data_IF_468949677354
#
_entry.id   IF_468949677354
#
_cell.length_a   1.000
_cell.length_b   1.000
_cell.length_c   1.000
_cell.angle_alpha   90.00
_cell.angle_beta   90.00
_cell.angle_gamma   90.00
#
_symmetry.space_group_name_H-M   'P 1'
#
loop_
_entity.id
_entity.type
_entity.pdbx_description
1 polymer ?
#
# COMPACT_ATOMS: atom_id res chain seq x y z
N UNK A 1 9.25 28.57 12.22
CA UNK A 1 9.47 28.27 10.67
C UNK A 1 8.59 28.56 10.11
N UNK A 2 8.05 27.46 9.01
CA UNK A 2 7.50 27.38 8.14
C UNK A 2 5.72 27.71 7.89
N UNK A 3 5.43 27.18 9.15
CA UNK A 3 4.02 26.69 9.62
C UNK A 3 3.89 27.98 10.71
N UNK A 4 4.49 29.19 11.30
CA UNK A 4 4.52 30.25 11.36
C UNK A 4 4.27 31.62 10.52
N UNK A 5 4.71 31.03 8.34
CA UNK A 5 4.97 32.17 7.61
C UNK A 5 3.80 31.51 6.82
N UNK A 6 2.59 30.48 6.59
CA UNK A 6 1.83 30.28 6.02
C UNK A 6 0.80 29.51 6.56
N UNK A 7 -0.34 30.26 7.04
CA UNK A 7 -1.53 30.02 7.18
C UNK A 7 -2.09 28.69 7.20
N UNK A 8 -1.79 28.32 5.78
CA UNK A 8 -2.37 26.95 5.33
C UNK A 8 -1.39 25.47 5.74
N UNK A 9 -0.43 25.80 6.22
CA UNK A 9 0.15 24.97 6.57
C UNK A 9 0.33 24.24 8.15
N UNK A 10 0.10 23.35 8.95
CA UNK A 10 -0.52 22.76 9.90
C UNK A 10 0.60 21.79 10.02
N UNK A 11 1.58 22.05 11.39
CA UNK A 11 2.90 21.18 11.55
C UNK A 11 1.97 20.19 12.57
N UNK A 12 2.24 18.85 12.35
CA UNK A 12 1.88 17.83 13.46
C UNK A 12 3.13 17.47 13.95
N UNK A 13 3.38 17.51 14.84
CA UNK A 13 4.86 16.85 16.21
C UNK A 13 4.40 15.65 17.10
N UNK A 14 5.47 14.95 16.50
CA UNK A 14 5.83 13.18 17.79
C UNK A 14 6.55 13.91 18.81
N UNK A 15 6.27 13.67 19.85
CA UNK A 15 7.14 13.49 21.02
C UNK A 15 8.28 12.72 20.76
N UNK A 16 8.58 11.79 19.99
CA UNK A 16 9.80 11.01 19.37
C UNK A 16 9.77 10.63 18.40
N UNK A 17 10.96 10.15 17.49
CA UNK A 17 10.42 9.77 16.45
C UNK A 17 9.73 8.69 16.05
N UNK A 18 8.80 8.56 15.63
CA UNK A 18 8.13 7.58 15.30
C UNK A 18 8.20 6.62 13.94
N UNK A 19 9.45 6.95 12.66
CA UNK A 19 9.43 6.60 11.59
C UNK A 19 8.67 6.94 10.43
N UNK A 20 9.37 6.97 9.19
CA UNK A 20 8.60 7.78 8.07
C UNK A 20 6.83 7.28 8.08
N UNK A 21 6.60 5.76 8.20
CA UNK A 21 5.21 5.28 8.03
C UNK A 21 4.49 5.51 9.29
N UNK A 22 4.99 6.00 10.17
CA UNK A 22 4.01 6.34 11.43
C UNK A 22 4.07 8.42 11.46
N UNK A 23 5.10 8.59 10.58
CA UNK A 23 4.08 10.40 10.36
C UNK A 23 3.24 10.23 9.36
N UNK A 24 3.34 9.54 8.67
CA UNK A 24 2.30 9.55 7.23
C UNK A 24 1.21 9.09 7.68
N UNK A 25 0.84 8.11 8.43
CA UNK A 25 -0.50 7.81 8.90
C UNK A 25 -0.85 8.66 10.01
N UNK A 26 -0.52 9.49 10.94
CA UNK A 26 -0.42 10.43 11.62
C UNK A 26 -1.41 11.52 10.43
N UNK A 27 -0.86 12.19 9.35
CA UNK A 27 -0.86 13.20 8.66
C UNK A 27 -2.13 12.28 7.50
N UNK A 28 -2.37 10.94 7.21
CA UNK A 28 -3.51 10.76 6.83
C UNK A 28 -4.92 10.84 7.75
N UNK A 29 -4.69 10.32 8.91
CA UNK A 29 -5.78 10.61 9.78
C UNK A 29 -6.06 11.84 10.27
N UNK A 30 -5.62 12.76 10.35
CA UNK A 30 -5.01 13.93 10.27
C UNK A 30 -5.90 15.12 9.00
N UNK A 31 -5.78 14.67 7.71
CA UNK A 31 -6.61 14.86 6.78
C UNK A 31 -8.06 14.50 6.70
N UNK A 32 -8.11 12.90 6.99
CA UNK A 32 -9.14 12.57 6.85
C UNK A 32 -10.45 13.32 8.49
N UNK A 33 -9.72 13.34 9.34
CA UNK A 33 -10.48 14.01 10.53
C UNK A 33 -10.84 15.44 10.30
N UNK A 34 -10.21 16.26 9.59
CA UNK A 34 -10.79 17.41 8.71
C UNK A 34 -11.80 17.63 7.70
N UNK A 35 -12.06 15.88 7.51
CA UNK A 35 -13.21 15.90 6.45
C UNK A 35 -12.67 15.94 4.52
N UNK A 36 -10.97 15.86 4.49
CA UNK A 36 -10.55 15.95 3.13
C UNK A 36 -11.24 13.74 2.90
N UNK A 37 -11.39 13.88 1.61
CA UNK A 37 -11.67 12.88 0.67
C UNK A 37 -10.07 11.71 0.70
N UNK A 38 -8.90 12.48 0.02
CA UNK A 38 -7.70 12.11 -0.23
C UNK A 38 -6.91 12.88 0.18
N UNK A 39 -5.75 12.39 0.51
CA UNK A 39 -4.23 13.37 0.67
C UNK A 39 -3.46 12.51 -0.24
N UNK A 40 -2.55 13.89 -0.43
CA UNK A 40 -1.28 13.49 -1.01
C UNK A 40 0.02 13.32 -0.37
N UNK A 41 1.02 12.13 -0.64
CA UNK A 41 2.24 11.88 0.07
C UNK A 41 3.31 12.45 -0.43
N UNK A 42 4.28 13.13 -0.41
CA UNK A 42 5.28 13.27 -0.93
C UNK A 42 6.73 13.17 0.17
N UNK A 43 7.34 12.35 -0.15
CA UNK A 43 8.75 12.02 0.45
C UNK A 43 9.61 13.67 0.43
N UNK A 44 10.13 13.67 1.68
CA UNK A 44 10.73 15.54 1.96
C UNK A 44 11.85 15.40 1.38
N UNK A 45 12.12 14.16 0.94
CA UNK A 45 14.26 13.79 0.13
C UNK A 45 14.57 14.62 -0.79
N UNK A 46 13.54 15.15 -1.27
CA UNK A 46 13.56 16.12 -2.63
C UNK A 46 14.16 14.87 -3.87
N UNK A 47 13.63 14.11 -4.20
CA UNK A 47 13.79 12.68 -4.81
C UNK A 47 12.49 12.93 -5.78
N UNK A 48 11.34 13.64 -5.53
CA UNK A 48 10.59 13.68 -5.99
C UNK A 48 10.01 14.76 -6.96
N UNK A 49 9.79 14.67 -8.54
CA UNK A 49 9.78 15.59 -9.38
C UNK A 49 8.11 16.30 -9.10
N UNK A 50 8.00 17.58 -8.40
CA UNK A 50 6.66 17.78 -8.26
C UNK A 50 5.86 18.01 -9.40
N UNK A 51 6.44 18.50 -10.67
CA UNK A 51 6.11 18.96 -12.13
C UNK A 51 4.58 17.58 -12.51
N UNK A 52 4.84 16.44 -11.96
CA UNK A 52 4.33 14.97 -11.79
C UNK A 52 2.63 15.20 -10.89
N UNK A 53 3.31 16.39 -9.95
CA UNK A 53 1.75 16.39 -9.33
C UNK A 53 -0.10 16.51 -9.52
N UNK A 54 0.21 17.36 -10.83
CA UNK A 54 -0.92 17.65 -11.55
C UNK A 54 -1.56 15.92 -12.07
N UNK A 55 -0.88 15.36 -12.69
CA UNK A 55 -0.72 13.95 -13.13
C UNK A 55 -1.13 13.07 -11.79
N UNK A 56 -0.79 12.82 -10.78
CA UNK A 56 -1.42 12.98 -9.96
C UNK A 56 -2.57 12.50 -9.63
N UNK A 57 -2.85 14.20 -9.19
CA UNK A 57 -4.22 14.50 -9.09
C UNK A 57 -5.65 14.18 -9.76
N UNK A 58 -5.15 14.75 -11.51
CA UNK A 58 -5.72 14.25 -12.33
C UNK A 58 -6.49 12.79 -12.45
N UNK A 59 -5.10 11.62 -12.02
CA UNK A 59 -6.05 10.18 -11.94
C UNK A 59 -6.41 10.09 -10.96
N UNK A 60 -6.43 11.11 -9.48
CA UNK A 60 -7.29 10.34 -8.45
C UNK A 60 -8.66 10.84 -8.90
N UNK A 61 -9.21 12.09 -9.63
CA UNK A 61 -9.94 12.48 -9.85
C UNK A 61 -11.09 11.84 -10.58
N UNK A 62 -10.28 10.93 -11.52
CA UNK A 62 -10.73 9.89 -12.28
C UNK A 62 -10.88 8.70 -11.78
N UNK A 63 -10.50 8.32 -10.72
CA UNK A 63 -10.52 7.42 -9.73
C UNK A 63 -10.54 7.44 -8.33
N UNK A 64 -11.38 7.96 -7.56
CA UNK A 64 -11.68 8.43 -6.64
C UNK A 64 -11.58 7.46 -5.56
N UNK A 65 -12.07 5.99 -6.04
CA UNK A 65 -11.60 4.87 -4.97
C UNK A 65 -10.60 4.29 -5.05
N UNK A 66 -9.08 4.32 -6.26
CA UNK A 66 -8.17 4.14 -6.15
C UNK A 66 -7.17 4.30 -5.64
N UNK A 67 -6.04 3.81 -4.68
CA UNK A 67 -4.66 4.19 -4.14
C UNK A 67 -4.17 4.84 -5.56
N UNK A 68 -3.75 6.13 -5.80
CA UNK A 68 -2.69 6.41 -7.03
C UNK A 68 -1.00 6.69 -6.37
N UNK A 69 -0.55 6.32 -7.39
CA UNK A 69 0.93 5.85 -6.67
C UNK A 69 1.87 6.47 -8.09
N UNK A 70 2.82 7.24 -7.77
CA UNK A 70 4.05 7.27 -8.93
C UNK A 70 4.29 5.79 -8.94
N UNK A 71 5.17 5.36 -10.33
CA UNK A 71 5.77 4.76 -10.75
C UNK A 71 7.06 5.34 -11.68
N UNK A 72 7.81 5.13 -10.60
CA UNK A 72 9.72 5.63 -10.81
C UNK A 72 9.91 5.36 -12.41
N UNK A 73 10.20 6.06 -13.50
CA UNK A 73 10.82 6.04 -14.77
C UNK A 73 12.67 6.13 -14.19
N UNK A 74 13.16 4.94 -14.54
CA UNK A 74 14.72 5.11 -14.12
C UNK A 74 15.33 5.57 -15.06
N UNK A 75 16.44 5.93 -15.15
CA UNK A 75 17.61 6.32 -16.34
C UNK A 75 18.48 5.15 -15.81
N UNK A 76 19.71 6.02 -16.42
CA UNK A 76 21.45 5.20 -16.23
C UNK A 76 21.71 5.38 -15.11
N UNK A 77 21.42 6.74 -14.61
CA UNK A 77 22.23 6.78 -13.34
C UNK A 77 21.71 6.22 -11.77
N UNK A 78 20.54 5.03 -11.73
CA UNK A 78 20.67 4.70 -10.70
C UNK A 78 21.08 3.53 -10.65
N UNK A 79 21.56 3.49 -9.00
CA UNK A 79 22.57 2.37 -9.09
C UNK A 79 22.24 0.98 -8.80
N UNK A 80 22.82 0.26 -9.31
CA UNK A 80 21.84 -1.40 -9.55
C UNK A 80 21.71 -1.80 -8.46
N UNK A 81 22.67 -1.55 -7.20
CA UNK A 81 22.02 -2.32 -6.14
C UNK A 81 20.72 -1.74 -5.55
N UNK A 82 20.29 -0.94 -5.69
CA UNK A 82 18.82 0.22 -5.61
C UNK A 82 18.18 -0.53 -6.25
N UNK A 83 18.47 -0.53 -7.82
CA UNK A 83 17.71 -1.24 -8.70
C UNK A 83 16.94 -3.09 -8.45
N UNK A 84 18.41 -3.67 -8.26
CA UNK A 84 18.03 -4.93 -7.56
C UNK A 84 17.25 -5.39 -6.00
N UNK A 85 17.40 -4.24 -5.04
CA UNK A 85 16.52 -4.45 -3.98
C UNK A 85 15.46 -4.43 -3.91
N UNK A 86 14.39 -3.30 -5.45
CA UNK A 86 13.15 -2.83 -5.62
C UNK A 86 12.63 -4.13 -6.45
N UNK A 87 13.07 -5.16 -7.08
CA UNK A 87 12.79 -5.94 -7.94
C UNK A 87 12.63 -7.11 -6.97
N UNK A 88 13.43 -7.42 -6.00
CA UNK A 88 13.10 -8.35 -4.88
C UNK A 88 11.73 -8.36 -4.01
N UNK A 89 11.83 -6.86 -3.71
CA UNK A 89 10.78 -6.36 -3.34
C UNK A 89 9.17 -6.44 -4.28
N UNK A 90 9.47 -6.36 -5.32
CA UNK A 90 8.12 -6.62 -6.39
C UNK A 90 7.86 -7.83 -6.52
N UNK A 91 9.11 -9.08 -6.66
CA UNK A 91 8.43 -10.38 -6.55
C UNK A 91 7.60 -11.18 -4.97
N UNK A 92 8.03 -10.38 -4.33
CA UNK A 92 7.53 -10.63 -3.28
C UNK A 92 6.12 -9.92 -3.12
N UNK A 93 5.79 -8.74 -3.68
CA UNK A 93 3.94 -8.40 -3.76
C UNK A 93 3.73 -9.13 -4.34
N UNK A 94 3.95 -9.31 -5.26
CA UNK A 94 3.28 -10.18 -7.02
C UNK A 94 3.11 -11.39 -5.71
N UNK A 95 3.46 -12.14 -4.96
CA UNK A 95 3.28 -13.51 -4.14
C UNK A 95 2.19 -13.46 -3.53
N UNK A 96 2.37 -12.26 -2.84
CA UNK A 96 1.67 -11.81 -1.50
C UNK A 96 0.27 -11.11 -2.30
N UNK A 97 -0.26 -10.85 -3.31
CA UNK A 97 -0.87 -10.60 -4.05
C UNK A 97 -1.87 -11.42 -4.93
N UNK A 98 -1.14 -11.84 -5.13
CA UNK A 98 -1.11 -12.89 -6.73
C UNK A 98 -1.68 -12.47 -7.84
N UNK A 99 -1.26 -11.33 -7.79
CA UNK A 99 -1.33 -10.23 -9.23
C UNK A 99 0.10 -9.54 -9.09
N UNK A 100 -0.33 -9.25 -10.91
CA UNK A 100 1.52 -8.44 -11.38
C UNK A 100 1.07 -7.02 -10.69
N UNK A 101 -0.41 -6.25 -10.56
CA UNK A 101 -1.22 -4.92 -10.28
C UNK A 101 -0.26 -4.13 -9.52
N UNK A 102 0.33 -4.43 -8.67
CA UNK A 102 1.08 -3.70 -8.37
C UNK A 102 2.81 -3.96 -8.88
N UNK A 103 2.90 -2.64 -9.59
CA UNK A 103 4.10 -2.51 -10.68
C UNK A 103 5.71 -1.44 -9.64
N UNK A 104 5.03 -0.69 -8.74
CA UNK A 104 6.24 -0.11 -7.55
C UNK A 104 5.01 -0.12 -6.07
N UNK A 105 5.95 -1.16 -5.12
CA UNK A 105 5.31 -0.66 -3.87
C UNK A 105 5.91 0.36 -2.91
N UNK A 106 7.34 0.68 -3.68
CA UNK A 106 8.04 1.63 -2.93
C UNK A 106 7.87 3.45 -2.89
N UNK A 107 7.90 3.06 -4.00
CA UNK A 107 7.72 5.02 -4.09
C UNK A 107 6.30 5.51 -3.03
N UNK A 108 6.96 6.79 -2.37
CA UNK A 108 6.44 7.72 -1.26
C UNK A 108 5.97 8.75 -2.07
N UNK A 109 5.34 8.76 -3.53
CA UNK A 109 4.56 9.93 -3.92
C UNK A 109 3.51 9.17 -4.14
N UNK A 110 2.27 9.32 -3.64
CA UNK A 110 0.74 8.43 -3.60
C UNK A 110 -0.45 9.61 -3.36
N UNK A 111 -1.32 9.49 -3.63
CA UNK A 111 -2.66 9.67 -3.39
C UNK A 111 -3.49 8.59 -2.65
N UNK A 112 -3.79 9.04 -1.75
CA UNK A 112 -4.49 8.02 -0.82
C UNK A 112 -6.51 8.09 -0.87
N UNK A 113 -7.20 7.49 -1.10
CA UNK A 113 -8.32 7.64 -0.67
C UNK A 113 -8.54 7.59 0.86
N UNK A 114 -9.03 8.68 1.56
CA UNK A 114 -8.74 8.73 2.91
C UNK A 114 -9.71 7.89 3.48
N UNK A 115 -10.87 7.46 3.42
CA UNK A 115 -11.84 6.44 3.79
C UNK A 115 -11.58 5.16 3.82
N UNK A 116 -10.75 4.33 2.59
CA UNK A 116 -10.52 3.13 2.82
C UNK A 116 -9.16 3.05 3.48
N UNK A 117 -8.35 3.93 3.47
CA UNK A 117 -6.94 4.06 3.97
C UNK A 117 -7.51 4.08 5.53
N UNK A 118 -7.68 5.01 6.28
CA UNK A 118 -8.11 5.36 7.68
C UNK A 118 -8.81 4.34 8.34
N UNK A 119 -9.76 3.63 6.93
CA UNK A 119 -10.62 2.28 7.88
C UNK A 119 -9.54 0.86 8.00
N UNK A 120 -8.77 0.64 7.03
CA UNK A 120 -7.58 0.05 6.89
C UNK A 120 -6.51 -0.14 8.39
N UNK A 121 -6.29 1.21 8.88
CA UNK A 121 -5.63 1.86 9.57
C UNK A 121 -6.05 1.55 10.93
N UNK A 122 -7.45 1.64 11.44
CA UNK A 122 -8.08 1.33 12.53
C UNK A 122 -7.98 -0.19 12.79
N UNK A 123 -8.41 -0.95 11.49
CA UNK A 123 -7.71 -2.42 11.41
C UNK A 123 -6.67 -3.08 11.83
N UNK A 124 -5.95 -2.66 11.42
CA UNK A 124 -4.52 -2.93 10.90
C UNK A 124 -3.38 -2.56 11.61
N UNK A 125 -2.48 -2.83 12.68
CA UNK A 125 -1.24 -2.29 13.15
C UNK A 125 -0.66 -2.35 11.87
N UNK A 126 0.05 -1.67 11.11
CA UNK A 126 1.02 -1.24 10.21
C UNK A 126 2.31 -1.35 10.73
N UNK A 127 3.52 -1.70 9.88
CA UNK A 127 4.83 -0.92 9.79
C UNK A 127 5.06 -0.07 10.23
N UNK A 128 5.83 1.20 10.88
CA UNK A 128 5.92 2.19 11.16
C UNK A 128 7.02 3.36 10.11
N UNK A 129 8.34 2.47 9.62
CA UNK A 129 9.31 2.76 9.47
C UNK A 129 9.14 2.44 7.57
N UNK A 130 10.24 2.34 6.82
CA UNK A 130 10.43 1.92 5.34
C UNK A 130 9.53 1.09 5.03
N UNK A 131 9.11 -0.37 5.78
CA UNK A 131 8.48 -1.08 5.59
C UNK A 131 6.75 -0.75 5.31
N UNK A 132 6.15 0.26 6.13
CA UNK A 132 4.76 1.20 6.01
C UNK A 132 4.45 1.16 4.20
N UNK A 133 5.23 1.81 3.45
CA UNK A 133 4.87 2.01 2.05
C UNK A 133 4.36 0.48 1.11
N UNK A 134 5.17 -0.34 1.36
CA UNK A 134 4.20 -1.79 0.64
C UNK A 134 3.87 -2.73 1.27
N UNK A 135 3.69 -2.56 2.46
CA UNK A 135 2.69 -3.02 3.59
C UNK A 135 1.17 -2.42 2.94
N UNK A 136 1.16 -1.14 3.45
CA UNK A 136 -0.49 -0.52 3.47
C UNK A 136 -0.78 -0.50 1.69
N UNK A 137 -0.02 -0.57 0.66
CA UNK A 137 -0.57 -0.62 -0.91
C UNK A 137 -1.11 -2.33 -0.61
N UNK A 138 -0.17 -3.40 -0.28
CA UNK A 138 -0.62 -4.86 -0.29
C UNK A 138 -1.93 -4.67 0.27
N UNK A 139 -2.15 -4.30 1.62
CA UNK A 139 -3.14 -4.40 2.52
C UNK A 139 -4.89 -3.87 1.75
N UNK A 140 -4.48 -2.77 1.53
CA UNK A 140 -5.04 -1.87 0.34
C UNK A 140 -5.88 -2.62 -0.90
N UNK A 141 -4.50 -3.17 -0.91
CA UNK A 141 -5.26 -4.09 -2.43
C UNK A 141 -5.87 -5.38 -2.35
N UNK A 142 -5.58 -6.62 -1.05
CA UNK A 142 -6.78 -7.06 -0.60
C UNK A 142 -8.03 -6.43 -0.12
N UNK A 143 -8.35 -5.58 0.42
CA UNK A 143 -9.05 -5.15 0.79
C UNK A 143 -10.41 -4.20 -0.15
N UNK A 144 -10.01 -4.53 -1.94
CA UNK A 144 -10.36 -4.23 -3.11
C UNK A 144 -10.05 -2.73 -3.19
N UNK A 145 -8.87 -2.09 -2.89
CA UNK A 145 -8.74 -0.92 -3.45
C UNK A 145 -7.91 -1.15 -5.00
N UNK A 146 -8.66 -0.62 -6.08
CA UNK A 146 -7.78 -0.67 -7.04
C UNK A 146 -6.26 0.32 -7.24
N UNK A 147 -5.16 -0.30 -7.68
CA UNK A 147 -4.15 0.48 -7.38
C UNK A 147 -3.55 0.72 -8.92
N UNK A 148 -3.37 2.32 -9.38
CA UNK A 148 -3.06 2.99 -10.45
C UNK A 148 -1.68 3.65 -10.67
N UNK A 149 -1.24 3.29 -11.43
CA UNK A 149 0.12 4.16 -11.46
C UNK A 149 0.14 5.53 -12.83
N UNK A 150 0.85 6.14 -12.00
CA UNK A 150 1.31 7.57 -12.93
C UNK A 150 2.89 7.72 -13.42
N UNK A 151 3.52 7.60 -14.17
CA UNK A 151 5.16 7.42 -14.71
C UNK A 151 5.12 8.33 -14.10
N UNK A 152 6.72 8.62 -13.22
CA UNK A 152 7.35 10.10 -12.53
C UNK A 152 8.27 9.74 -12.37
N UNK A 153 9.27 10.70 -12.45
CA UNK A 153 10.12 11.29 -12.59
C UNK A 153 11.69 11.23 -11.30
N UNK A 154 12.03 10.32 -10.75
CA UNK A 154 12.80 10.44 -10.12
C UNK A 154 14.26 10.98 -9.88
N UNK A 155 14.41 12.03 -9.08
CA UNK A 155 15.94 12.37 -9.58
C UNK A 155 16.69 12.30 -7.75
N UNK A 156 17.76 11.68 -8.20
CA UNK A 156 19.09 11.57 -7.63
C UNK A 156 19.81 12.49 -6.92
N UNK A 157 19.81 13.26 -5.78
CA UNK A 157 20.43 14.17 -5.49
C UNK A 157 22.14 13.96 -5.02
N UNK A 158 23.13 14.47 -5.64
CA UNK A 158 24.50 14.08 -5.60
C UNK A 158 24.98 14.28 -3.86
N UNK A 159 24.33 15.12 -3.26
CA UNK A 159 24.28 15.19 -2.31
C UNK A 159 23.50 14.55 -0.82
N UNK A 160 22.77 13.74 -1.88
CA UNK A 160 20.80 13.08 -1.04
C UNK A 160 21.76 11.97 0.12
N UNK A 161 21.65 12.40 1.28
CA UNK A 161 21.83 11.58 2.28
C UNK A 161 20.40 10.63 3.18
N UNK A 162 20.81 9.27 2.45
CA UNK A 162 19.79 8.12 2.40
C UNK A 162 19.56 7.84 4.16
N UNK A 163 18.40 8.17 4.80
CA UNK A 163 17.99 7.75 6.35
C UNK A 163 17.88 6.41 6.17
N UNK A 164 18.06 5.25 5.36
CA UNK A 164 17.78 3.75 5.49
C UNK A 164 18.74 3.49 6.20
N UNK A 165 18.42 2.29 7.25
CA UNK A 165 19.19 1.68 8.35
C UNK A 165 19.23 -0.13 7.66
N UNK A 166 20.42 0.35 7.19
CA UNK A 166 20.78 -1.33 6.33
C UNK A 166 20.33 -2.72 7.22
N UNK A 167 20.64 -2.84 8.40
CA UNK A 167 20.12 -4.04 9.07
C UNK A 167 18.93 -3.88 9.96
N UNK A 168 18.41 -2.52 10.08
CA UNK A 168 17.25 -2.53 10.81
C UNK A 168 16.29 -2.52 10.08
N UNK A 169 16.26 -1.61 8.39
CA UNK A 169 15.25 -1.77 7.80
C UNK A 169 14.46 -2.86 6.83
N UNK A 170 15.77 -3.80 6.63
CA UNK A 170 16.13 -4.81 5.99
C UNK A 170 15.57 -6.18 7.09
N UNK A 171 15.43 -5.84 8.04
CA UNK A 171 15.45 -6.79 8.86
C UNK A 171 13.47 -6.45 9.04
N UNK A 172 12.95 -5.41 9.28
CA UNK A 172 11.99 -4.59 9.59
C UNK A 172 10.86 -5.25 7.81
N UNK A 173 11.26 -4.99 6.94
CA UNK A 173 11.06 -5.36 5.60
C UNK A 173 10.75 -6.88 5.20
N UNK A 174 11.27 -7.30 5.97
CA UNK A 174 11.69 -9.40 5.84
C UNK A 174 10.57 -9.48 6.61
N UNK A 175 10.21 -9.03 7.85
CA UNK A 175 9.59 -9.42 8.74
C UNK A 175 8.14 -9.33 7.96
N UNK A 176 7.76 -7.79 7.44
CA UNK A 176 6.65 -7.40 6.91
C UNK A 176 6.21 -8.55 5.97
N UNK A 177 7.26 -8.87 4.70
CA UNK A 177 6.77 -9.91 3.88
C UNK A 177 6.56 -11.17 4.31
N UNK A 178 7.27 -11.74 5.58
CA UNK A 178 7.02 -12.90 6.20
C UNK A 178 5.51 -12.81 6.72
N UNK A 179 5.05 -12.03 7.42
CA UNK A 179 3.91 -11.29 8.06
C UNK A 179 2.91 -11.49 7.10
N UNK A 180 2.58 -11.09 5.76
CA UNK A 180 2.03 -11.05 4.46
C UNK A 180 1.87 -12.22 3.89
N UNK A 181 2.79 -13.38 3.89
CA UNK A 181 2.81 -14.21 3.06
C UNK A 181 2.25 -15.17 4.11
N UNK A 182 2.51 -15.06 5.65
CA UNK A 182 1.52 -16.22 6.23
C UNK A 182 0.07 -15.64 6.17
N UNK A 183 -0.15 -14.15 6.40
CA UNK A 183 -1.89 -14.33 5.93
C UNK A 183 -2.40 -14.48 4.94
N UNK A 184 -1.83 -14.52 3.43
CA UNK A 184 -2.32 -14.51 2.88
C UNK A 184 -2.37 -16.53 2.73
N UNK A 185 -0.90 -17.17 2.89
CA UNK A 185 -1.34 -18.79 3.13
C UNK A 185 -2.49 -19.12 4.30
N UNK A 186 -3.03 -18.20 5.03
CA UNK A 186 -3.87 -18.72 6.22
C UNK A 186 -5.25 -18.44 5.44
N UNK A 187 -5.32 -17.17 4.72
CA UNK A 187 -6.49 -16.96 4.60
C UNK A 187 -6.81 -18.21 3.28
N UNK A 188 -5.88 -18.63 2.28
CA UNK A 188 -6.26 -19.33 1.25
C UNK A 188 -6.88 -20.93 1.98
N UNK A 189 -5.85 -21.10 3.15
CA UNK A 189 -6.33 -22.27 4.11
C UNK A 189 -8.00 -21.94 4.62
N UNK A 190 -8.21 -21.24 5.08
CA UNK A 190 -9.61 -20.89 5.35
C UNK A 190 -10.65 -20.88 4.10
N UNK A 191 -10.29 -20.44 3.07
CA UNK A 191 -10.85 -20.66 1.41
C UNK A 191 -11.13 -22.01 1.64
N UNK A 192 -10.27 -22.89 0.90
CA UNK A 192 -10.19 -24.40 0.97
C UNK A 192 -10.90 -25.29 2.18
N UNK A 193 -10.42 -24.91 3.41
CA UNK A 193 -11.55 -25.66 4.04
C UNK A 193 -12.99 -24.82 4.34
N UNK A 194 -13.48 -24.09 3.76
CA UNK A 194 -15.30 -24.02 3.70
C UNK A 194 -15.29 -24.60 1.70
N UNK A 195 -14.43 -24.88 1.58
CA UNK A 195 -15.01 -25.75 -0.17
C UNK A 195 -15.75 -26.74 0.29
N UNK A 196 -15.58 -28.27 1.24
CA UNK A 196 -16.18 -29.02 1.16
C UNK A 196 -17.45 -28.92 1.97
N UNK A 197 -18.00 -27.83 2.81
CA UNK A 197 -18.86 -27.71 2.97
C UNK A 197 -19.88 -27.10 1.79
N UNK A 198 -19.47 -26.02 1.54
CA UNK A 198 -20.26 -25.78 0.50
C UNK A 198 -20.39 -26.96 -0.76
N UNK A 199 -19.82 -27.86 -1.40
CA UNK A 199 -19.63 -29.09 -2.21
C UNK A 199 -21.00 -29.77 -1.12
N UNK A 200 -20.55 -30.25 -0.43
CA UNK A 200 -21.76 -30.77 0.67
C UNK A 200 -23.08 -30.46 0.43
N UNK A 201 -23.35 -28.59 0.77
CA UNK A 201 -24.55 -28.86 1.06
C UNK A 201 -25.17 -29.06 -0.24
N UNK A 202 -24.60 -28.77 -1.21
CA UNK A 202 -25.13 -28.74 -2.98
C UNK A 202 -24.98 -30.50 -3.02
N UNK A 203 -24.63 -31.61 -2.94
CA UNK A 203 -25.09 -32.69 -2.94
C UNK A 203 -26.12 -32.99 -1.87
N UNK A 204 -26.15 -32.50 -1.01
CA UNK A 204 -27.42 -32.76 -0.04
C UNK A 204 -28.54 -32.15 -0.42
N UNK A 205 -28.74 -31.18 -1.74
CA UNK A 205 -29.78 -30.25 -1.82
C UNK A 205 -30.22 -31.32 -3.33
N UNK A 206 -28.90 -31.81 -4.21
CA UNK A 206 -29.25 -32.99 -5.30
C UNK A 206 -29.94 -34.02 -4.82
N UNK A 207 -29.48 -34.65 -3.74
CA UNK A 207 -30.14 -36.03 -2.95
C UNK A 207 -31.46 -35.79 -2.55
N UNK A 208 -32.18 -34.38 -1.77
CA UNK A 208 -33.46 -34.05 -1.83
C UNK A 208 -34.55 -34.05 -3.19
N UNK A 209 -33.85 -33.47 -4.09
CA UNK A 209 -34.23 -33.09 -5.08
C UNK A 209 -34.80 -34.46 -5.85
N UNK A 210 -33.90 -35.07 -5.80
CA UNK A 210 -34.38 -36.72 -6.40
C UNK A 210 -34.96 -37.88 -5.67
N UNK A 211 -35.24 -37.10 -4.43
CA UNK A 211 -36.19 -37.94 -3.46
C UNK A 211 -37.83 -37.76 -3.77
N UNK A 212 -37.69 -36.67 -4.01
CA UNK A 212 -39.27 -36.09 -4.54
C UNK A 212 -39.81 -36.36 -5.73
N UNK A 213 -38.81 -36.91 -6.77
CA UNK A 213 -39.84 -37.53 -7.61
C UNK A 213 -39.51 -39.34 -8.20
N UNK A 214 -39.64 -39.73 -6.99
CA UNK A 214 -39.73 -41.19 -6.61
C UNK A 214 -40.99 -41.76 -6.41
N UNK A 215 -41.91 -40.77 -5.50
CA UNK A 215 -43.08 -40.87 -4.78
C UNK A 215 -44.47 -40.19 -5.42
N UNK A 216 -44.06 -40.79 -6.96
CA UNK A 216 -45.17 -40.01 -7.74
C UNK A 216 -45.81 -41.51 -8.95
#
# INVERSE_FOLDING_TARGET
ALAARYLWVTLLRHPHNQGKGGAVMTGLRRAHALGFSHALQVDADGQHDLADLPALLAEADKHPAALISGRPLYDDSVPKGRLYGRYITHVWVWIETLSFAIKDSMCGFRVYPLAATCALLERVALGRRMDFDTEVMVRLHWAGVAVRFVPTRVIYPADGSSHFQLWRDNRDISWMHTRLVCRLLWDQLLRIGRWPRRLWSWVTRLWRERRTHWSR
#
